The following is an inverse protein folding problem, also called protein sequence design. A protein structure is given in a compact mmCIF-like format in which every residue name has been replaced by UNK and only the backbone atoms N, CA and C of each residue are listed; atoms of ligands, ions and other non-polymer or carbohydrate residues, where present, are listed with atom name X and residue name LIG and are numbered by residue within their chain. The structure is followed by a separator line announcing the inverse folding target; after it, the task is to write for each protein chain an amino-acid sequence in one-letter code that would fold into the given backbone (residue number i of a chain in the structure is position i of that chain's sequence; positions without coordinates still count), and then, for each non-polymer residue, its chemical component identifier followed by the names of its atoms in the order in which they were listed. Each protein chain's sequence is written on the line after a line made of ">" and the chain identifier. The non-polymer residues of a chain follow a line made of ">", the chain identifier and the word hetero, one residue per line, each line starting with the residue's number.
data_IF_010852038495
#
_entry.id   IF_010852038495
#
_cell.length_a   1.000
_cell.length_b   1.000
_cell.length_c   1.000
_cell.angle_alpha   90.00
_cell.angle_beta   90.00
_cell.angle_gamma   90.00
#
_symmetry.space_group_name_H-M   'P 1'
#
loop_
_entity.id
_entity.type
_entity.pdbx_description
1 polymer ?
#
# COMPACT_ATOMS: atom_id res chain seq x y z
N UNK A 1 7.22 -6.51 -72.48
CA UNK A 1 9.08 -6.78 -72.91
C UNK A 1 9.60 -6.65 -71.90
N UNK A 2 9.88 -7.51 -70.72
CA UNK A 2 10.94 -7.90 -71.23
C UNK A 2 12.69 -7.72 -71.39
N UNK A 3 13.41 -7.67 -70.57
CA UNK A 3 15.04 -7.28 -70.81
C UNK A 3 15.55 -7.65 -72.07
N UNK A 4 17.31 -7.25 -72.17
CA UNK A 4 18.28 -7.45 -71.54
C UNK A 4 19.25 -6.07 -71.41
N UNK A 5 20.31 -6.38 -70.87
CA UNK A 5 21.74 -6.81 -71.20
C UNK A 5 22.81 -6.76 -69.96
N UNK A 6 23.37 -7.86 -69.19
CA UNK A 6 24.54 -8.40 -69.59
C UNK A 6 25.47 -7.53 -69.33
N UNK A 7 27.29 -7.32 -69.24
CA UNK A 7 27.43 -8.33 -68.39
C UNK A 7 29.13 -7.71 -68.56
N UNK A 8 30.06 -8.32 -67.29
CA UNK A 8 31.29 -7.73 -67.38
C UNK A 8 32.42 -8.26 -66.35
N UNK A 9 33.19 -9.23 -66.28
CA UNK A 9 33.86 -9.82 -64.63
C UNK A 9 35.39 -9.11 -65.13
N UNK A 10 35.92 -9.61 -64.07
CA UNK A 10 38.01 -9.63 -63.81
C UNK A 10 38.35 -8.79 -63.20
N UNK A 11 39.08 -9.17 -62.23
CA UNK A 11 39.60 -10.64 -61.87
C UNK A 11 40.66 -10.57 -60.74
N UNK A 12 40.87 -11.57 -60.23
CA UNK A 12 41.75 -12.35 -58.75
C UNK A 12 43.15 -11.81 -58.88
N UNK A 13 43.46 -11.59 -57.09
CA UNK A 13 44.75 -12.32 -57.08
C UNK A 13 45.23 -11.87 -54.99
N UNK A 14 44.95 -13.31 -55.21
CA UNK A 14 45.85 -13.68 -53.39
C UNK A 14 46.63 -12.86 -52.09
N UNK A 15 46.53 -12.91 -51.31
CA UNK A 15 47.87 -13.15 -50.04
C UNK A 15 48.20 -12.50 -49.49
N UNK A 16 48.08 -12.64 -47.83
CA UNK A 16 48.60 -12.62 -46.38
C UNK A 16 47.83 -11.52 -45.60
N UNK A 17 47.72 -11.83 -44.26
CA UNK A 17 48.89 -13.29 -43.66
C UNK A 17 48.68 -12.03 -41.80
N UNK A 18 47.95 -12.81 -41.08
CA UNK A 18 48.19 -12.76 -39.92
C UNK A 18 47.78 -11.43 -39.08
N UNK A 19 47.08 -11.59 -37.56
CA UNK A 19 46.93 -10.43 -36.85
C UNK A 19 46.17 -10.86 -35.53
N UNK A 20 46.51 -11.84 -34.75
CA UNK A 20 45.51 -11.85 -33.44
C UNK A 20 44.90 -10.67 -33.01
N UNK A 21 44.21 -10.21 -32.96
CA UNK A 21 43.43 -9.09 -31.67
C UNK A 21 42.63 -9.32 -30.91
N UNK A 22 42.33 -10.32 -29.99
CA UNK A 22 41.23 -10.52 -28.65
C UNK A 22 41.59 -9.00 -28.03
N UNK A 23 40.32 -8.16 -28.48
CA UNK A 23 40.31 -6.94 -27.72
C UNK A 23 38.51 -7.57 -26.84
N UNK A 24 38.47 -7.84 -25.76
CA UNK A 24 38.06 -8.29 -24.61
C UNK A 24 36.41 -7.75 -24.74
N UNK A 25 35.05 -7.96 -24.95
CA UNK A 25 34.23 -7.55 -24.31
C UNK A 25 34.26 -7.73 -23.37
N UNK A 26 33.83 -6.89 -22.39
CA UNK A 26 33.43 -5.94 -21.51
C UNK A 26 32.27 -6.54 -20.85
N UNK A 27 31.65 -7.78 -20.67
CA UNK A 27 30.45 -8.19 -20.01
C UNK A 27 30.62 -6.98 -18.80
N UNK A 28 29.61 -6.35 -18.98
CA UNK A 28 29.49 -5.83 -17.77
C UNK A 28 28.77 -6.45 -16.98
N UNK A 29 29.73 -6.72 -15.77
CA UNK A 29 29.78 -7.45 -14.39
C UNK A 29 28.46 -6.98 -14.38
N UNK A 30 27.47 -8.13 -14.24
CA UNK A 30 26.11 -8.28 -13.39
C UNK A 30 26.50 -7.70 -12.14
N UNK A 31 26.87 -6.33 -11.39
CA UNK A 31 26.98 -6.24 -10.34
C UNK A 31 26.34 -6.68 -9.25
N UNK A 32 26.53 -7.86 -8.25
CA UNK A 32 26.17 -8.22 -7.81
C UNK A 32 25.37 -7.94 -6.53
N UNK A 33 24.15 -7.54 -6.83
CA UNK A 33 23.05 -6.81 -5.85
C UNK A 33 23.31 -7.35 -4.69
N UNK A 34 23.88 -6.30 -3.58
CA UNK A 34 24.33 -7.05 -2.07
C UNK A 34 23.15 -7.66 -2.00
N UNK A 35 23.19 -8.56 -1.63
CA UNK A 35 22.40 -9.80 -0.86
C UNK A 35 21.61 -9.26 -0.06
N UNK A 36 20.55 -8.22 -0.02
CA UNK A 36 20.01 -7.78 0.90
C UNK A 36 20.10 -8.91 2.09
N UNK A 37 20.35 -9.05 2.97
CA UNK A 37 19.73 -10.10 4.22
C UNK A 37 18.42 -9.59 4.38
N UNK A 38 17.28 -10.58 3.79
CA UNK A 38 15.89 -10.03 4.08
C UNK A 38 15.48 -10.86 5.20
N UNK A 39 14.78 -10.70 6.27
CA UNK A 39 14.28 -11.39 7.64
C UNK A 39 12.73 -11.26 7.50
N UNK A 40 11.98 -12.06 7.47
CA UNK A 40 10.36 -11.59 8.28
C UNK A 40 10.10 -10.22 9.64
N UNK A 41 9.56 -9.59 9.72
CA UNK A 41 8.78 -9.14 9.91
C UNK A 41 7.94 -9.54 11.29
N UNK A 42 7.96 -8.97 13.04
CA UNK A 42 6.28 -9.08 12.97
C UNK A 42 5.11 -9.45 12.42
N UNK A 43 4.82 -8.74 11.70
CA UNK A 43 3.93 -8.35 10.61
C UNK A 43 3.58 -9.35 9.56
N UNK A 44 2.94 -10.48 9.80
CA UNK A 44 3.19 -11.72 8.27
C UNK A 44 3.02 -10.59 7.00
N UNK A 45 3.72 -11.00 6.02
CA UNK A 45 3.95 -10.29 5.07
C UNK A 45 5.35 -9.13 4.67
N UNK A 46 5.13 -8.85 5.89
CA UNK A 46 6.15 -7.93 5.73
C UNK A 46 7.48 -8.06 6.12
N UNK A 47 8.59 -7.81 5.19
CA UNK A 47 9.87 -8.39 6.01
C UNK A 47 11.06 -6.56 6.10
N UNK A 48 12.17 -7.01 6.10
CA UNK A 48 13.17 -6.48 6.57
C UNK A 48 13.85 -6.65 5.97
N UNK A 49 14.57 -5.71 4.33
CA UNK A 49 16.42 -6.19 4.49
C UNK A 49 17.11 -5.00 4.69
N UNK A 50 18.07 -5.11 5.09
CA UNK A 50 19.35 -4.52 5.74
C UNK A 50 20.01 -4.28 4.30
N UNK A 51 19.95 -3.00 3.98
CA UNK A 51 20.97 -1.67 3.29
C UNK A 51 22.60 -2.17 3.10
N UNK A 52 23.13 -1.98 2.60
CA UNK A 52 24.78 -2.11 2.53
C UNK A 52 25.50 -0.98 3.66
N UNK A 53 24.33 0.18 3.23
CA UNK A 53 24.98 0.66 4.59
C UNK A 53 24.30 0.74 5.93
N UNK A 54 24.14 0.02 6.22
CA UNK A 54 23.27 -0.86 7.49
C UNK A 54 21.95 -0.39 8.48
N UNK A 55 21.14 0.35 7.03
CA UNK A 55 20.42 0.73 7.18
C UNK A 55 19.14 -0.04 7.02
N UNK A 56 17.65 -0.13 7.95
CA UNK A 56 16.62 -1.02 7.19
C UNK A 56 15.78 -0.50 6.48
N UNK A 57 15.14 -1.22 5.44
CA UNK A 57 14.13 -0.92 4.83
C UNK A 57 12.90 -2.48 5.12
N UNK A 58 12.12 -1.61 5.56
CA UNK A 58 10.65 -2.18 4.72
C UNK A 58 9.82 -2.84 3.62
N UNK A 59 9.71 -3.83 3.42
CA UNK A 59 9.24 -4.43 2.34
C UNK A 59 8.50 -5.52 2.28
N UNK A 60 7.94 -5.71 0.96
CA UNK A 60 6.81 -6.84 0.81
C UNK A 60 7.02 -7.59 -0.58
N UNK A 61 6.69 -9.10 -0.74
CA UNK A 61 6.82 -10.22 -1.65
C UNK A 61 5.79 -8.97 -2.53
N UNK A 62 6.82 -8.84 -4.12
CA UNK A 62 5.88 -8.16 -5.40
C UNK A 62 4.80 -9.54 -5.75
N UNK A 63 3.22 -9.08 -5.79
CA UNK A 63 2.25 -9.96 -6.51
C UNK A 63 2.79 -9.75 -7.97
N UNK A 64 3.27 -8.65 -8.41
CA UNK A 64 3.37 -8.43 -9.89
C UNK A 64 4.80 -8.32 -10.47
N UNK A 65 5.75 -9.66 -10.44
CA UNK A 65 6.88 -9.29 -10.94
C UNK A 65 7.48 -8.56 -11.99
N UNK A 66 8.41 -7.32 -11.84
CA UNK A 66 8.99 -6.62 -12.62
C UNK A 66 8.21 -5.43 -12.39
N UNK A 67 6.78 -4.96 -12.31
CA UNK A 67 6.02 -4.13 -12.32
C UNK A 67 6.30 -3.13 -10.61
N UNK A 68 6.60 -1.87 -10.68
CA UNK A 68 7.24 -0.69 -9.77
C UNK A 68 5.73 -0.10 -9.54
N UNK A 69 4.78 0.24 -8.76
CA UNK A 69 3.87 0.92 -8.44
C UNK A 69 3.99 2.26 -8.77
N UNK A 70 5.61 2.85 -8.38
CA UNK A 70 5.80 3.84 -7.94
C UNK A 70 7.24 4.34 -8.22
N UNK A 71 7.98 3.56 -8.65
CA UNK A 71 9.30 3.42 -9.12
C UNK A 71 10.16 3.02 -7.92
N UNK A 72 9.60 2.48 -6.75
CA UNK A 72 10.50 2.20 -6.07
C UNK A 72 11.56 0.70 -6.67
N UNK A 73 12.15 0.36 -5.64
CA UNK A 73 13.23 -0.20 -5.60
C UNK A 73 12.93 -1.83 -5.30
N UNK A 74 13.08 -2.53 -6.76
CA UNK A 74 12.68 -3.85 -6.88
C UNK A 74 14.04 -4.70 -6.40
N UNK A 75 13.92 -5.76 -5.94
CA UNK A 75 14.95 -6.56 -5.93
C UNK A 75 14.72 -8.34 -5.49
N UNK A 76 15.57 -9.00 -6.00
CA UNK A 76 14.90 -10.73 -5.98
C UNK A 76 15.76 -11.08 -4.57
N UNK A 77 14.97 -12.01 -3.87
CA UNK A 77 16.01 -12.76 -2.95
C UNK A 77 15.35 -14.00 -2.26
N UNK A 78 15.58 -14.87 -2.10
CA UNK A 78 15.49 -16.35 -1.41
C UNK A 78 13.90 -16.29 -0.71
N UNK A 79 12.77 -16.41 -0.60
CA UNK A 79 12.03 -16.62 0.83
C UNK A 79 12.32 -18.02 0.99
N UNK A 80 11.31 -18.35 2.40
CA UNK A 80 11.16 -19.41 3.32
C UNK A 80 11.74 -20.77 2.75
N UNK A 81 11.15 -20.67 1.42
CA UNK A 81 11.07 -22.16 0.71
C UNK A 81 12.71 -22.47 -0.49
N UNK A 82 12.99 -21.28 -0.70
CA UNK A 82 14.30 -21.57 -1.31
C UNK A 82 14.17 -20.76 -2.16
N UNK A 83 13.12 -20.48 -2.26
CA UNK A 83 12.30 -19.96 -3.91
C UNK A 83 12.86 -18.53 -4.15
N UNK A 84 13.11 -18.35 -5.17
CA UNK A 84 13.95 -16.65 -5.53
C UNK A 84 12.84 -16.06 -6.00
N UNK A 85 12.30 -14.90 -5.08
CA UNK A 85 10.86 -14.37 -5.34
C UNK A 85 11.39 -12.65 -5.22
N UNK A 86 10.39 -11.73 -5.97
CA UNK A 86 10.97 -10.39 -6.50
C UNK A 86 10.12 -9.84 -5.26
N UNK A 87 11.19 -8.76 -3.97
CA UNK A 87 10.19 -7.79 -3.21
C UNK A 87 10.53 -6.55 -3.23
N UNK A 88 9.57 -5.54 -3.29
CA UNK A 88 9.84 -3.95 -3.41
C UNK A 88 9.68 -3.65 -1.76
N UNK A 89 10.35 -2.34 -2.14
CA UNK A 89 10.72 -0.67 -0.75
C UNK A 89 9.96 -0.38 -0.67
N UNK A 90 9.50 -0.26 0.46
CA UNK A 90 8.38 0.34 1.13
C UNK A 90 8.35 1.27 1.71
N UNK A 91 8.61 2.67 1.06
CA UNK A 91 9.09 4.07 1.34
C UNK A 91 8.14 4.22 2.57
N UNK A 92 8.72 4.71 3.82
CA UNK A 92 7.73 5.36 5.25
C UNK A 92 7.82 6.93 4.63
N UNK A 93 8.51 7.83 4.03
CA UNK A 93 7.93 8.90 3.58
C UNK A 93 6.75 9.11 1.98
N UNK A 94 6.26 8.19 1.86
CA UNK A 94 5.37 8.08 0.46
C UNK A 94 4.28 6.91 1.09
N UNK A 95 4.46 6.61 2.15
CA UNK A 95 2.93 5.98 2.63
C UNK A 95 3.04 5.66 4.07
N UNK A 96 1.94 6.33 4.50
CA UNK A 96 1.22 6.25 5.86
C UNK A 96 1.71 5.02 7.05
N UNK A 97 1.62 4.13 6.35
CA UNK A 97 1.42 2.63 6.87
C UNK A 97 2.80 2.17 6.68
N UNK A 98 3.56 2.52 5.82
CA UNK A 98 5.23 2.07 6.21
C UNK A 98 5.67 3.08 7.17
N UNK A 99 5.26 4.35 7.74
CA UNK A 99 5.90 5.37 8.86
C UNK A 99 5.28 4.42 9.98
N UNK A 100 3.83 3.70 9.79
CA UNK A 100 3.35 2.96 11.00
C UNK A 100 4.30 2.05 11.08
N UNK A 101 4.44 1.17 10.17
CA UNK A 101 5.05 0.12 10.79
C UNK A 101 6.73 0.64 11.45
N UNK A 102 7.22 1.40 11.33
CA UNK A 102 8.62 2.18 11.49
C UNK A 102 8.23 2.57 12.80
N UNK A 103 6.87 3.13 13.45
CA UNK A 103 7.21 3.71 14.73
C UNK A 103 6.60 2.42 15.84
N UNK A 104 6.31 1.19 15.09
CA UNK A 104 6.53 -0.14 15.91
C UNK A 104 5.14 -0.21 16.48
N UNK A 105 4.46 -0.45 16.09
CA UNK A 105 2.77 -0.36 16.66
C UNK A 105 2.48 -2.21 16.66
N UNK A 106 1.73 -2.56 17.28
CA UNK A 106 1.39 -3.92 17.87
C UNK A 106 0.89 -4.94 16.82
N UNK A 107 0.06 -4.53 16.31
CA UNK A 107 -0.43 -5.06 14.69
C UNK A 107 -1.30 -3.89 13.76
N UNK A 108 -1.27 -4.61 12.66
CA UNK A 108 -1.73 -4.02 11.55
C UNK A 108 -3.22 -4.92 10.85
N UNK A 109 -3.09 -5.99 11.77
CA UNK A 109 -4.14 -7.04 11.16
C UNK A 109 -5.00 -7.34 9.63
N UNK A 110 -4.16 -6.98 9.03
CA UNK A 110 -3.83 -7.10 7.27
C UNK A 110 -3.00 -8.38 7.17
N UNK A 111 -2.51 -9.62 7.69
CA UNK A 111 -2.11 -10.79 7.20
C UNK A 111 -2.46 -10.99 5.96
N UNK A 112 -1.66 -12.35 5.74
CA UNK A 112 -2.13 -12.98 4.23
C UNK A 112 -3.38 -13.48 4.51
N UNK A 113 -4.39 -13.23 3.33
CA UNK A 113 -5.58 -13.75 3.51
C UNK A 113 -6.68 -13.04 4.14
N UNK A 114 -6.21 -12.00 4.63
CA UNK A 114 -6.95 -10.76 5.41
C UNK A 114 -8.04 -10.31 3.83
N UNK A 115 -9.50 -10.09 4.15
CA UNK A 115 -10.03 -9.10 3.48
C UNK A 115 -10.11 -7.11 4.21
N UNK A 116 -9.56 -6.83 3.23
CA UNK A 116 -9.18 -5.55 3.91
C UNK A 116 -10.23 -4.16 2.93
N UNK A 117 -10.87 -3.33 3.99
CA UNK A 117 -11.74 -2.55 3.19
C UNK A 117 -10.81 -0.96 3.37
N UNK A 118 -9.85 -0.57 2.21
CA UNK A 118 -9.42 0.61 2.24
C UNK A 118 -10.07 1.49 1.86
N UNK A 119 -10.59 3.12 2.50
CA UNK A 119 -10.83 4.22 2.40
C UNK A 119 -9.91 5.37 1.85
N UNK A 120 -9.90 6.05 0.91
CA UNK A 120 -8.95 6.99 0.37
C UNK A 120 -7.97 6.61 -0.19
N UNK A 121 -7.76 5.66 -1.16
CA UNK A 121 -6.68 4.92 -1.96
C UNK A 121 -5.76 5.80 -2.88
N UNK A 122 -6.40 7.00 -3.15
CA UNK A 122 -5.86 8.06 -3.95
C UNK A 122 -4.89 7.45 -5.20
N UNK A 123 -3.97 7.31 -5.73
CA UNK A 123 -3.50 6.85 -7.06
C UNK A 123 -2.42 5.18 -6.91
N UNK A 124 -3.04 4.93 -5.43
CA UNK A 124 -2.57 3.43 -4.97
C UNK A 124 -1.08 3.52 -5.04
N UNK A 125 -0.16 3.89 -3.94
CA UNK A 125 0.67 3.67 -4.01
C UNK A 125 0.86 2.71 -2.44
N UNK A 126 0.02 3.03 -1.43
CA UNK A 126 0.21 2.54 -0.44
C UNK A 126 -0.63 0.90 -0.16
N UNK A 127 -2.03 1.28 -1.40
CA UNK A 127 -2.81 0.03 -1.84
C UNK A 127 -2.22 -0.79 -2.69
N UNK A 128 -1.38 -1.01 -3.03
CA UNK A 128 -0.33 -1.73 -3.70
C UNK A 128 0.57 -2.59 -3.18
N UNK A 129 1.51 -2.30 -1.82
CA UNK A 129 1.65 -2.75 -0.65
C UNK A 129 0.97 -3.54 0.06
N UNK A 130 -1.12 -2.97 0.25
CA UNK A 130 -1.57 -3.88 1.27
C UNK A 130 -2.02 -4.86 0.42
N UNK A 131 -2.05 -4.48 -1.21
CA UNK A 131 -2.19 -6.04 -1.76
C UNK A 131 -1.27 -7.06 -1.96
N UNK A 132 -0.16 -6.48 -2.19
CA UNK A 132 1.19 -7.45 -2.21
C UNK A 132 1.01 -7.81 -0.36
N UNK A 133 0.37 -7.68 0.64
CA UNK A 133 0.26 -8.22 2.01
C UNK A 133 -0.57 -9.25 2.39
N UNK A 134 -1.92 -8.60 1.86
CA UNK A 134 -2.78 -9.27 2.04
C UNK A 134 -2.64 -11.25 0.92
N UNK A 135 -1.88 -10.82 -0.05
CA UNK A 135 -1.84 -11.83 -0.97
C UNK A 135 -2.58 -12.00 -1.72
N UNK A 136 -2.46 -13.32 -2.65
CA UNK A 136 -3.22 -13.99 -3.62
C UNK A 136 -4.61 -14.10 -3.12
N UNK A 137 -4.49 -14.28 -1.86
CA UNK A 137 -6.10 -15.27 -1.19
C UNK A 137 -6.51 -14.25 -0.71
N UNK A 138 -6.20 -13.67 -0.12
CA UNK A 138 -6.61 -12.13 0.59
C UNK A 138 -7.44 -11.01 -0.42
N UNK A 139 -8.14 -10.04 0.01
CA UNK A 139 -8.21 -8.95 -0.75
C UNK A 139 -8.97 -8.27 -0.41
N UNK A 140 -8.25 -6.50 -1.36
CA UNK A 140 -8.08 -5.40 -0.90
C UNK A 140 -9.28 -4.38 -1.74
N UNK A 141 -10.35 -4.04 -1.14
CA UNK A 141 -11.42 -2.92 -1.80
C UNK A 141 -11.29 -1.78 -1.35
N UNK A 142 -10.78 -1.04 -2.82
CA UNK A 142 -10.10 0.28 -2.94
C UNK A 142 -11.36 1.72 -3.04
N UNK A 143 -11.49 2.12 -1.98
CA UNK A 143 -12.58 3.02 -2.05
C UNK A 143 -11.81 4.51 -2.90
N UNK A 144 -12.42 5.13 -3.49
CA UNK A 144 -11.69 6.45 -4.38
C UNK A 144 -12.22 7.34 -4.92
N UNK A 145 -12.25 8.67 -4.11
CA UNK A 145 -13.30 9.85 -4.54
C UNK A 145 -13.36 10.50 -6.24
N UNK A 146 -11.81 10.58 -6.49
CA UNK A 146 -11.17 11.32 -7.28
C UNK A 146 -11.31 10.39 -8.41
N UNK A 147 -12.17 10.93 -9.45
CA UNK A 147 -11.92 10.02 -10.76
C UNK A 147 -10.63 10.13 -11.02
N UNK A 148 -9.55 11.30 -11.01
CA UNK A 148 -8.32 11.47 -11.82
C UNK A 148 -7.59 10.18 -11.14
N UNK A 149 -7.56 10.50 -9.42
CA UNK A 149 -6.81 8.92 -8.69
C UNK A 149 -7.08 8.07 -9.11
N UNK A 150 -8.48 8.18 -9.38
CA UNK A 150 -9.11 6.81 -9.98
C UNK A 150 -8.83 6.35 -10.98
N UNK A 151 -8.34 6.84 -11.75
CA UNK A 151 -7.54 6.38 -12.75
C UNK A 151 -6.37 5.66 -13.19
N UNK A 152 -5.92 5.90 -12.32
CA UNK A 152 -4.10 5.22 -12.02
C UNK A 152 -4.41 4.03 -11.09
N UNK A 153 -5.32 4.48 -10.18
CA UNK A 153 -5.87 2.85 -9.22
C UNK A 153 -6.41 2.03 -10.09
N UNK A 154 -7.02 1.81 -11.48
CA UNK A 154 -7.98 0.72 -11.75
C UNK A 154 -6.82 0.78 -12.53
N UNK A 155 -5.83 1.35 -13.51
CA UNK A 155 -5.02 0.90 -14.25
C UNK A 155 -3.88 -0.45 -13.47
N UNK A 156 -3.82 0.23 -12.38
CA UNK A 156 -3.15 -0.44 -11.64
C UNK A 156 -3.76 -1.78 -11.27
N UNK A 157 -5.29 -2.04 -10.42
CA UNK A 157 -5.96 -2.92 -10.65
C UNK A 157 -6.03 -4.15 -11.30
N UNK A 158 -5.78 -3.48 -12.66
CA UNK A 158 -5.86 -4.10 -13.71
C UNK A 158 -4.48 -5.94 -13.64
N UNK A 159 -3.64 -5.54 -13.18
CA UNK A 159 -2.26 -6.30 -12.84
C UNK A 159 -2.26 -7.05 -11.65
N UNK A 160 -3.52 -6.62 -10.70
CA UNK A 160 -3.27 -7.22 -9.80
C UNK A 160 -5.01 -7.78 -8.83
N UNK A 161 -5.09 -9.09 -9.24
CA UNK A 161 -6.42 -9.57 -9.34
C UNK A 161 -6.96 -9.57 -7.84
N UNK A 162 -6.62 -9.19 -6.90
CA UNK A 162 -6.93 -9.02 -5.44
C UNK A 162 -7.36 -7.72 -4.83
N UNK A 163 -6.98 -6.53 -6.01
CA UNK A 163 -7.50 -5.77 -5.67
C UNK A 163 -8.41 -4.65 -6.65
N UNK A 164 -9.24 -4.51 -5.98
CA UNK A 164 -10.74 -4.10 -6.47
C UNK A 164 -10.90 -2.58 -5.96
N UNK A 165 -10.90 -1.74 -7.29
CA UNK A 165 -10.79 -0.61 -7.59
C UNK A 165 -12.46 0.13 -7.28
N UNK A 166 -12.85 0.84 -6.38
CA UNK A 166 -14.28 1.31 -6.11
C UNK A 166 -14.40 2.75 -6.29
N UNK A 167 -15.11 3.27 -7.34
CA UNK A 167 -14.90 4.86 -7.84
C UNK A 167 -16.35 5.28 -6.89
N UNK A 168 -16.16 5.59 -5.48
CA UNK A 168 -16.97 6.66 -4.40
C UNK A 168 -16.78 7.09 -3.35
N UNK A 169 -17.60 7.92 -3.18
CA UNK A 169 -17.85 8.93 -1.61
C UNK A 169 -17.64 7.83 -0.86
N UNK A 170 -16.79 7.81 0.07
CA UNK A 170 -16.82 6.78 1.42
C UNK A 170 -17.87 7.32 2.57
N UNK A 171 -18.22 8.55 2.56
CA UNK A 171 -19.55 9.05 3.09
C UNK A 171 -20.48 8.15 2.89
N UNK A 172 -20.93 7.60 1.74
CA UNK A 172 -21.86 7.26 1.54
C UNK A 172 -22.12 5.29 0.85
N UNK A 173 -21.36 4.70 2.12
CA UNK A 173 -21.31 3.44 1.67
C UNK A 173 -22.21 2.25 0.80
N UNK A 174 -23.55 2.73 1.45
CA UNK A 174 -24.76 2.16 0.38
C UNK A 174 -24.35 2.52 -1.41
N UNK A 175 -23.52 3.82 -1.60
CA UNK A 175 -24.09 4.28 -2.74
C UNK A 175 -22.74 3.94 -3.63
N UNK A 176 -22.00 3.48 -3.17
CA UNK A 176 -20.36 2.99 -3.90
C UNK A 176 -20.99 1.13 -3.86
N UNK A 177 -21.35 0.64 -2.92
CA UNK A 177 -21.75 -0.69 -3.02
C UNK A 177 -22.70 -0.83 -4.14
N UNK A 178 -23.51 -0.33 -4.66
CA UNK A 178 -24.68 -0.62 -5.40
C UNK A 178 -24.18 -0.43 -7.06
N UNK A 179 -22.45 0.45 -6.55
CA UNK A 179 -22.33 0.16 -8.13
C UNK A 179 -21.15 -1.05 -8.46
N UNK A 180 -20.93 -2.22 -7.33
CA UNK A 180 -19.89 -3.02 -7.59
C UNK A 180 -21.07 -4.32 -8.06
N UNK A 181 -19.98 -4.89 -9.15
CA UNK A 181 -20.35 -5.97 -9.66
C UNK A 181 -21.44 -7.50 -8.88
N UNK A 182 -21.95 -8.33 -8.92
CA UNK A 182 -22.61 -9.30 -7.63
C UNK A 182 -21.64 -10.02 -6.86
N UNK A 183 -20.41 -10.35 -7.45
CA UNK A 183 -19.40 -11.05 -7.30
C UNK A 183 -18.57 -10.40 -6.10
N UNK A 184 -18.63 -9.18 -6.26
CA UNK A 184 -17.59 -7.90 -5.02
C UNK A 184 -18.71 -7.57 -4.17
N UNK A 185 -19.93 -7.52 -4.46
CA UNK A 185 -21.15 -7.07 -3.91
C UNK A 185 -21.07 -7.95 -2.62
N UNK A 186 -21.13 -9.22 -3.02
CA UNK A 186 -21.22 -10.61 -1.99
C UNK A 186 -20.56 -10.62 -1.51
N UNK A 187 -19.19 -10.45 -2.02
CA UNK A 187 -17.68 -11.22 -0.97
C UNK A 187 -17.57 -9.58 0.49
N UNK A 188 -18.43 -8.02 -0.15
CA UNK A 188 -18.24 -7.44 1.00
C UNK A 188 -19.73 -7.36 2.05
N UNK A 189 -20.45 -8.17 1.61
CA UNK A 189 -21.58 -8.25 2.43
C UNK A 189 -21.28 -9.67 3.71
N UNK A 190 -20.19 -10.66 3.01
CA UNK A 190 -19.27 -11.62 3.79
C UNK A 190 -18.66 -10.78 5.06
N UNK A 191 -19.03 -9.20 5.23
CA UNK A 191 -17.86 -8.20 5.66
C UNK A 191 -16.68 -8.39 5.40
N UNK A 192 -15.65 -7.43 5.75
CA UNK A 192 -14.07 -7.27 5.73
C UNK A 192 -13.44 -7.66 7.48
N UNK A 193 -12.26 -7.94 7.38
CA UNK A 193 -11.61 -8.22 8.80
C UNK A 193 -10.62 -6.80 9.25
N UNK A 194 -10.95 -5.76 7.91
CA UNK A 194 -10.01 -4.77 8.66
C UNK A 194 -10.31 -3.35 7.86
N UNK A 195 -10.32 -2.18 8.10
CA UNK A 195 -10.73 -0.93 7.51
C UNK A 195 -9.80 -0.32 7.50
N UNK A 196 -8.94 0.35 6.26
CA UNK A 196 -7.54 1.05 6.69
C UNK A 196 -8.26 2.71 6.16
N UNK A 197 -8.24 3.79 6.99
CA UNK A 197 -9.15 4.74 6.62
C UNK A 197 -7.67 5.97 6.49
N UNK A 198 -7.75 6.10 5.47
CA UNK A 198 -6.47 6.84 4.90
C UNK A 198 -7.52 8.43 4.56
N UNK A 199 -8.59 8.85 5.06
CA UNK A 199 -9.68 10.03 4.43
C UNK A 199 -8.85 11.33 4.88
N UNK A 200 -8.44 11.76 4.47
CA UNK A 200 -8.18 13.58 5.07
C UNK A 200 -9.68 14.42 5.03
N UNK A 201 -10.69 13.83 5.57
CA UNK A 201 -11.65 14.37 6.24
C UNK A 201 -12.04 15.36 7.30
N UNK A 202 -12.35 16.23 7.60
CA UNK A 202 -12.70 16.64 9.22
C UNK A 202 -13.90 15.84 10.17
N UNK A 203 -15.04 14.71 9.18
CA UNK A 203 -15.74 14.06 9.00
C UNK A 203 -15.48 12.48 9.38
N UNK A 204 -13.93 12.48 9.13
CA UNK A 204 -13.39 11.05 9.73
C UNK A 204 -14.29 10.10 10.16
N UNK A 205 -14.52 10.29 11.56
CA UNK A 205 -14.92 9.25 12.59
C UNK A 205 -16.35 8.59 11.45
N UNK A 206 -17.01 9.37 11.50
CA UNK A 206 -18.61 9.10 11.02
C UNK A 206 -18.54 8.71 9.82
N UNK A 207 -17.42 8.91 8.87
CA UNK A 207 -17.01 8.13 7.84
C UNK A 207 -16.51 6.72 8.59
N UNK A 208 -15.61 6.54 8.70
CA UNK A 208 -15.16 5.34 9.69
C UNK A 208 -16.08 4.39 10.47
N UNK A 209 -17.46 5.15 10.90
CA UNK A 209 -18.92 4.56 11.59
C UNK A 209 -19.15 3.98 10.84
N UNK A 210 -20.00 4.79 9.59
CA UNK A 210 -20.85 4.46 8.71
C UNK A 210 -20.42 2.85 8.14
N UNK A 211 -18.85 3.13 7.45
CA UNK A 211 -18.63 1.97 6.81
C UNK A 211 -18.17 0.45 7.85
N UNK A 212 -17.78 0.89 8.90
CA UNK A 212 -17.98 -0.15 10.16
C UNK A 212 -18.94 -0.78 10.13
N UNK A 213 -20.19 0.02 10.64
CA UNK A 213 -21.40 -0.73 10.64
C UNK A 213 -21.91 -1.31 9.31
N UNK A 214 -21.64 -0.87 8.31
CA UNK A 214 -22.11 -2.06 7.05
C UNK A 214 -20.92 -3.23 6.40
N UNK A 215 -19.90 -2.80 6.64
CA UNK A 215 -18.85 -4.03 6.24
C UNK A 215 -17.75 -4.43 6.77
N UNK A 216 -17.65 -3.91 8.65
CA UNK A 216 -16.72 -4.53 9.38
C UNK A 216 -17.30 -5.59 9.60
N UNK A 217 -16.29 -6.86 10.63
CA UNK A 217 -17.34 -7.79 10.99
C UNK A 217 -16.78 -7.21 12.74
N UNK A 218 -17.91 -7.38 13.11
CA UNK A 218 -17.83 -7.03 14.55
C UNK A 218 -16.89 -8.11 15.20
N UNK A 219 -15.34 -7.51 16.22
CA UNK A 219 -14.46 -7.84 16.79
C UNK A 219 -13.44 -7.20 15.54
N UNK A 220 -13.56 -6.85 14.38
CA UNK A 220 -12.44 -6.44 13.11
C UNK A 220 -12.03 -5.36 13.54
N UNK A 221 -10.88 -5.14 12.87
CA UNK A 221 -10.22 -4.26 13.29
C UNK A 221 -10.07 -2.84 12.11
N UNK A 222 -9.82 -1.58 12.72
CA UNK A 222 -9.64 -0.37 11.95
C UNK A 222 -8.05 0.52 12.22
N UNK A 223 -7.45 0.81 11.43
CA UNK A 223 -6.63 1.60 11.28
C UNK A 223 -7.16 3.00 10.74
N UNK A 224 -6.87 3.90 11.74
CA UNK A 224 -7.65 5.73 11.26
C UNK A 224 -6.68 6.05 10.81
N UNK A 225 -5.92 6.69 9.85
CA UNK A 225 -4.83 7.87 9.81
C UNK A 225 -5.17 9.32 10.03
N UNK A 226 -5.29 9.89 10.57
CA UNK A 226 -5.55 11.32 11.30
C UNK A 226 -4.71 12.37 10.96
N UNK A 227 -4.40 13.16 10.51
CA UNK A 227 -4.23 14.37 10.16
C UNK A 227 -4.33 15.84 10.81
N UNK A 228 -3.79 16.26 11.85
CA UNK A 228 -4.28 17.05 13.24
C UNK A 228 -5.36 18.11 12.25
N UNK A 229 -4.72 19.10 11.16
CA UNK A 229 -4.74 20.37 10.61
C UNK A 229 -5.89 19.59 9.91
N UNK A 230 -6.50 18.62 9.40
CA UNK A 230 -7.53 18.50 8.64
C UNK A 230 -8.68 18.69 10.00
N UNK A 231 -8.48 18.49 11.26
CA UNK A 231 -9.72 18.43 12.13
C UNK A 231 -9.96 19.57 12.26
N UNK A 232 -8.73 20.18 13.37
CA UNK A 232 -8.87 21.72 13.29
C UNK A 232 -7.70 21.73 13.05
N UNK A 233 -7.95 23.56 12.04
CA UNK A 233 -6.98 24.13 11.18
C UNK A 233 -6.00 25.04 12.19
N UNK A 234 -6.06 25.31 13.79
CA UNK A 234 -5.63 25.86 14.63
C UNK A 234 -4.36 24.35 15.53
N UNK A 235 -4.64 23.30 14.87
CA UNK A 235 -3.63 22.08 15.50
C UNK A 235 -2.27 22.62 14.77
N UNK A 236 -0.81 22.56 15.97
CA UNK A 236 0.06 22.95 15.59
C UNK A 236 0.87 21.65 17.10
N UNK A 237 2.29 21.88 16.26
CA UNK A 237 3.05 21.77 17.46
C UNK A 237 4.18 22.89 18.06
N UNK A 238 3.64 23.94 17.46
CA UNK A 238 4.49 25.17 18.62
C UNK A 238 2.95 26.05 18.96
N UNK A 239 3.25 25.73 20.20
CA UNK A 239 2.38 26.24 21.08
C UNK A 239 2.51 27.22 21.63
N UNK A 240 1.51 28.19 20.85
CA UNK A 240 0.95 29.86 21.17
C UNK A 240 -0.75 29.08 22.25
N UNK A 241 -0.87 30.10 23.65
CA UNK A 241 -1.33 29.39 24.58
C UNK A 241 -2.56 29.76 24.17
N UNK A 242 -3.03 30.43 23.27
CA UNK A 242 -4.15 31.25 22.69
C UNK A 242 -4.95 31.10 21.50
N UNK A 243 -3.96 30.75 20.27
CA UNK A 243 -5.00 30.37 19.03
C UNK A 243 -4.43 29.08 18.58
N UNK A 244 -3.40 28.47 19.33
CA UNK A 244 -2.84 26.91 19.09
C UNK A 244 -3.73 26.26 19.44
N UNK A 245 -3.80 24.88 18.90
CA UNK A 245 -4.36 23.63 19.80
C UNK A 245 -3.18 22.32 20.00
N UNK A 246 -2.84 21.79 20.73
CA UNK A 246 -1.81 20.53 20.59
C UNK A 246 -2.54 19.53 19.65
N UNK A 247 -1.16 18.65 19.05
CA UNK A 247 -1.70 17.90 18.56
C UNK A 247 -2.26 16.55 18.96
N UNK A 248 -1.98 16.03 20.25
CA UNK A 248 -2.28 15.26 21.00
C UNK A 248 -3.70 15.43 21.76
N UNK A 249 -4.40 17.15 22.44
CA UNK A 249 -5.51 17.27 22.01
C UNK A 249 -6.60 17.00 21.01
N UNK A 250 -6.15 17.08 20.00
CA UNK A 250 -7.00 16.91 18.39
C UNK A 250 -7.18 15.18 18.50
N UNK A 251 -6.22 14.51 18.26
CA UNK A 251 -5.87 13.31 18.49
C UNK A 251 -6.57 12.22 19.52
N UNK A 252 -6.57 12.90 20.84
CA UNK A 252 -7.57 12.25 21.89
C UNK A 252 -8.79 12.51 21.68
N UNK A 253 -9.64 13.64 21.02
CA UNK A 253 -10.86 14.16 20.97
C UNK A 253 -11.35 13.23 19.93
N UNK A 254 -10.36 12.69 18.52
CA UNK A 254 -11.18 11.57 17.68
C UNK A 254 -10.89 10.55 18.48
N UNK A 255 -9.98 9.51 19.52
CA UNK A 255 -10.91 8.74 20.01
C UNK A 255 -11.43 8.32 21.07
N UNK A 256 -11.87 10.09 21.12
CA UNK A 256 -13.54 9.78 22.07
C UNK A 256 -14.39 9.46 21.50
N UNK A 257 -14.34 10.21 20.52
CA UNK A 257 -15.93 10.12 19.10
C UNK A 257 -15.44 8.63 19.02
N UNK A 258 -14.42 8.08 18.49
CA UNK A 258 -14.86 6.61 18.00
C UNK A 258 -14.84 5.84 19.31
N UNK A 259 -14.95 6.03 20.65
CA UNK A 259 -15.12 5.16 21.86
C UNK A 259 -16.82 5.24 21.98
N UNK A 260 -17.25 6.48 21.82
CA UNK A 260 -18.74 7.58 21.64
C UNK A 260 -19.39 6.01 20.65
N UNK A 261 -18.61 5.92 19.40
CA UNK A 261 -19.26 5.13 18.46
C UNK A 261 -19.27 3.95 18.08
N UNK A 262 -18.16 3.23 19.45
CA UNK A 262 -18.26 1.50 19.54
C UNK A 262 -17.25 1.16 18.60
N UNK A 263 -16.33 2.21 18.29
CA UNK A 263 -14.93 1.68 17.87
C UNK A 263 -14.28 1.94 18.87
N UNK A 264 -13.81 1.03 19.73
CA UNK A 264 -12.30 0.92 20.98
C UNK A 264 -11.34 0.98 20.25
N UNK A 265 -10.59 2.61 20.23
CA UNK A 265 -9.20 2.23 20.27
C UNK A 265 -8.62 1.74 21.17
N UNK A 266 -7.25 0.91 20.67
CA UNK A 266 -6.41 -0.04 21.14
C UNK A 266 -5.28 0.65 21.38
N UNK A 267 -4.86 1.66 20.50
CA UNK A 267 -3.32 1.85 20.35
C UNK A 267 -3.47 3.06 19.75
N UNK A 268 -2.31 4.68 19.73
CA UNK A 268 -2.36 5.42 19.34
C UNK A 268 -1.10 5.48 18.95
N UNK A 269 -0.75 5.88 18.03
CA UNK A 269 0.93 6.55 17.50
C UNK A 269 1.06 7.63 16.84
N UNK A 270 1.77 8.69 16.82
CA UNK A 270 2.13 9.44 16.12
C UNK A 270 3.76 9.16 15.27
N UNK A 271 2.88 9.43 13.49
CA UNK A 271 4.37 9.53 13.03
C UNK A 271 5.51 10.09 12.58
N UNK A 272 5.37 10.67 13.46
CA UNK A 272 6.98 11.53 13.35
C UNK A 272 8.22 10.54 13.52
N UNK A 273 8.84 10.73 12.90
CA UNK A 273 9.75 11.79 12.07
C UNK A 273 9.38 11.95 10.80
N UNK A 274 8.64 10.89 10.45
CA UNK A 274 8.07 10.60 9.14
C UNK A 274 7.26 11.57 8.57
N UNK A 275 5.94 11.50 8.98
CA UNK A 275 4.95 12.52 8.78
C UNK A 275 4.29 13.15 10.05
N UNK A 276 5.08 14.62 10.06
CA UNK A 276 4.64 15.97 10.80
C UNK A 276 3.26 15.37 11.12
N UNK A 277 2.22 15.79 12.08
CA UNK A 277 1.03 16.54 12.60
C UNK A 277 0.06 15.00 11.98
N UNK A 278 0.54 13.91 12.16
CA UNK A 278 -0.21 13.26 11.73
C UNK A 278 -0.16 11.49 12.94
N UNK A 279 -0.81 11.20 13.19
CA UNK A 279 -1.13 10.03 14.26
C UNK A 279 -2.30 8.68 13.20
N UNK A 280 -1.51 7.85 13.81
CA UNK A 280 -2.60 6.21 13.43
C UNK A 280 -3.38 6.37 14.58
N UNK A 281 -4.77 5.81 14.51
CA UNK A 281 -5.69 4.92 15.99
C UNK A 281 -5.72 3.80 15.53
N UNK A 282 -5.10 2.98 15.94
CA UNK A 282 -5.71 1.35 15.91
C UNK A 282 -6.52 1.01 17.19
N UNK A 283 -7.96 0.29 16.76
CA UNK A 283 -8.63 -0.50 17.42
C UNK A 283 -10.13 -1.54 16.86
N UNK A 284 -10.88 -1.49 17.47
CA UNK A 284 -11.62 -3.22 17.49
C UNK A 284 -12.87 -2.09 17.17
N UNK A 285 -13.56 -2.49 16.45
CA UNK A 285 -15.15 -2.55 16.06
C UNK A 285 -16.08 -3.60 17.05
N UNK A 286 -16.65 -3.17 18.16
CA UNK A 286 -17.59 -3.87 19.35
C UNK A 286 -18.93 -3.93 18.46
N UNK A 287 -19.47 -3.62 17.18
CA UNK A 287 -20.61 -3.99 17.34
C UNK A 287 -21.61 -3.28 17.13
N UNK A 288 -23.09 -3.52 17.00
CA UNK A 288 -24.58 -2.74 17.66
C UNK A 288 -24.39 -3.03 19.25
N UNK A 289 -24.99 -2.24 19.76
CA UNK A 289 -25.48 -2.39 21.11
C UNK A 289 -26.41 -3.48 20.79
N UNK A 290 -26.04 -4.84 21.80
CA UNK A 290 -27.15 -6.07 21.79
C UNK A 290 -28.19 -5.39 22.83
N UNK A 291 -29.49 -5.22 22.57
CA UNK A 291 -30.54 -5.11 23.14
C UNK A 291 -30.95 -6.13 23.54
N UNK A 292 -30.58 -6.63 24.68
CA UNK A 292 -31.55 -7.59 25.78
C UNK A 292 -32.87 -7.26 25.69
N UNK A 293 -33.98 -7.85 24.92
CA UNK A 293 -35.16 -7.72 25.27
C UNK A 293 -35.32 -7.85 26.46
N UNK A 294 -35.86 -7.26 27.20
CA UNK A 294 -36.25 -8.14 29.05
C UNK A 294 -37.67 -8.40 28.47
#
# INVERSE_FOLDING_TARGET
>A
MRVPVRAGKRGEVTRGGGGRGRGGGRRRGKKRSSELLLKPYRHEGVFKAKKENGEKAYCTQNLVPGDSAYSERLFNAQNEDGVEVEYRVWNPYRSLLAAVLCVKVDDIWMAPGSKVLYLGAASGITVSHVSDLVGPTGVVFAVESSRRSYADLFVMSKKRTNLIPILGDARNPAKYETKLDDKYKKMLDEKVDVIYCDVTQPDQVEILVSNASRFLKVGGHFLMLTKAVCIDPRATVCIDPWTSIPLDVVFSSEAMKLQAKRLKPIEQVTLEPFVEGHACLIGAYLGPKIQNQA
#
